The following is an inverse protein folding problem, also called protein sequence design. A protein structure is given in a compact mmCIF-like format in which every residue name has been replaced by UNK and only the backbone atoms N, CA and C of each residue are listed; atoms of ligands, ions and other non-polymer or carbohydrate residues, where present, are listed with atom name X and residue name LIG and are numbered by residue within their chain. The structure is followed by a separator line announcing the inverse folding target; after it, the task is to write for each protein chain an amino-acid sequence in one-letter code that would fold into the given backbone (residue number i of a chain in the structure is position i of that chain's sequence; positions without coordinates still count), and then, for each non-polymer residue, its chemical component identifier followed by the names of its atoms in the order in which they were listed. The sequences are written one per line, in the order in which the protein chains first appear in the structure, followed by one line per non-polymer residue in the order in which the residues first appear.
data_IF_026042302700
#
_entry.id   IF_026042302700
#
_cell.length_a   1.000
_cell.length_b   1.000
_cell.length_c   1.000
_cell.angle_alpha   90.00
_cell.angle_beta   90.00
_cell.angle_gamma   90.00
#
_symmetry.space_group_name_H-M   'P 1'
#
loop_
_entity.id
_entity.type
_entity.pdbx_description
1 polymer ?
#
# COMPACT_ATOMS: atom_id res chain seq x y z
N UNK A 1 -0.85 -29.40 11.53
CA UNK A 1 -0.46 -28.72 10.27
C UNK A 1 -0.42 -27.43 10.11
N UNK A 2 0.25 -26.93 9.02
CA UNK A 2 0.92 -25.01 9.33
C UNK A 2 -0.41 -24.04 9.68
N UNK A 3 -1.39 -24.42 9.14
CA UNK A 3 -2.79 -23.10 9.02
C UNK A 3 -3.40 -23.54 10.10
N UNK A 4 -3.46 -25.10 10.88
CA UNK A 4 -4.77 -25.21 11.67
C UNK A 4 -3.74 -24.69 13.06
N UNK A 5 -4.71 -24.51 13.42
CA UNK A 5 -3.86 -24.00 15.36
C UNK A 5 -3.63 -22.72 15.19
N UNK A 6 -4.01 -21.83 14.68
CA UNK A 6 -4.34 -20.72 14.41
C UNK A 6 -5.69 -19.62 14.77
N UNK A 7 -5.94 -19.43 16.02
CA UNK A 7 -6.39 -18.60 16.39
C UNK A 7 -6.99 -17.11 16.10
N UNK A 8 -7.81 -16.38 15.66
CA UNK A 8 -8.13 -14.64 15.66
C UNK A 8 -8.53 -14.39 16.99
N UNK A 9 -7.96 -13.21 17.29
CA UNK A 9 -8.45 -12.46 18.28
C UNK A 9 -8.47 -10.63 18.14
N UNK A 10 -9.45 -10.22 18.55
CA UNK A 10 -9.57 -8.69 19.05
C UNK A 10 -8.79 -8.21 20.02
N UNK A 11 -7.62 -7.61 19.93
CA UNK A 11 -6.74 -7.61 21.38
C UNK A 11 -6.83 -5.24 21.37
N UNK A 12 -7.57 -5.53 22.39
CA UNK A 12 -7.41 -3.65 23.08
C UNK A 12 -6.03 -3.34 23.42
N UNK A 13 -5.59 -2.65 22.51
CA UNK A 13 -4.09 -1.72 22.75
C UNK A 13 -4.00 -1.18 24.20
N UNK A 14 -4.59 -1.43 25.17
CA UNK A 14 -4.87 -0.75 26.40
C UNK A 14 -4.23 -1.74 27.47
N UNK A 15 -4.13 -3.11 26.89
CA UNK A 15 -3.76 -3.97 28.15
C UNK A 15 -2.77 -3.88 28.57
N UNK A 16 -2.57 -4.72 30.08
CA UNK A 16 -1.28 -4.51 30.48
C UNK A 16 -0.21 -5.49 29.51
N UNK A 17 0.94 -5.44 29.14
CA UNK A 17 1.55 -5.81 29.00
C UNK A 17 2.21 -5.08 27.43
N UNK A 18 1.34 -4.74 26.90
CA UNK A 18 1.26 -3.96 25.79
C UNK A 18 2.58 -2.41 25.40
N UNK A 19 3.18 -2.71 25.16
CA UNK A 19 4.44 -1.64 24.91
C UNK A 19 4.38 -1.10 23.47
N UNK A 20 4.03 0.05 22.81
CA UNK A 20 3.95 0.80 21.64
C UNK A 20 5.51 1.41 21.64
N UNK A 21 6.23 1.50 20.35
CA UNK A 21 7.45 2.16 19.86
C UNK A 21 6.94 2.97 18.83
N UNK A 22 7.36 4.05 18.53
CA UNK A 22 7.38 4.49 17.10
C UNK A 22 8.41 4.72 16.40
N UNK A 23 7.56 3.71 14.92
CA UNK A 23 8.78 4.17 13.79
C UNK A 23 8.93 5.03 12.83
N UNK A 24 10.45 5.73 13.02
CA UNK A 24 10.37 7.33 12.28
C UNK A 24 10.83 6.82 10.77
N UNK A 25 9.99 6.73 9.90
CA UNK A 25 9.85 6.53 8.10
C UNK A 25 10.63 7.00 7.71
N UNK A 26 11.40 7.67 6.59
CA UNK A 26 12.05 8.55 5.66
C UNK A 26 11.37 9.50 5.74
N UNK A 27 9.87 10.29 6.13
CA UNK A 27 8.91 11.36 5.99
C UNK A 27 9.39 12.26 7.03
N UNK A 28 9.85 11.60 8.29
CA UNK A 28 10.11 12.04 9.51
C UNK A 28 9.24 11.66 10.24
N UNK A 29 8.01 11.29 9.21
CA UNK A 29 6.61 10.93 10.16
C UNK A 29 6.69 9.39 11.03
N UNK A 30 5.65 9.05 12.39
CA UNK A 30 5.47 8.00 12.75
C UNK A 30 3.96 7.72 11.99
N UNK A 31 4.11 6.96 10.92
CA UNK A 31 3.17 6.25 10.31
C UNK A 31 3.07 4.67 10.63
N UNK A 32 3.91 4.71 11.12
CA UNK A 32 4.29 3.04 11.63
C UNK A 32 4.76 2.89 13.22
N UNK A 33 4.02 1.80 13.87
CA UNK A 33 4.87 1.60 15.14
C UNK A 33 5.19 0.00 15.64
N UNK A 34 5.84 -0.21 16.13
CA UNK A 34 6.64 -1.17 16.53
C UNK A 34 5.95 -2.17 18.06
N UNK A 35 5.32 -2.81 18.27
CA UNK A 35 4.34 -3.23 19.09
C UNK A 35 4.83 -4.81 19.72
N UNK A 36 5.24 -4.23 21.13
CA UNK A 36 5.43 -5.45 22.18
C UNK A 36 4.46 -6.06 22.67
N UNK A 37 4.80 -7.47 23.07
CA UNK A 37 3.44 -8.36 23.73
C UNK A 37 4.15 -8.51 24.75
N UNK A 38 4.09 -8.51 26.08
CA UNK A 38 5.03 -9.26 27.13
C UNK A 38 4.20 -9.48 28.37
N UNK A 39 3.55 -10.90 28.15
CA UNK A 39 2.59 -11.58 29.31
C UNK A 39 1.46 -11.27 28.91
N UNK A 40 0.92 -10.44 27.44
CA UNK A 40 -0.21 -10.09 27.42
C UNK A 40 -1.43 -11.34 27.67
N UNK A 41 -2.40 -11.01 28.34
CA UNK A 41 -3.58 -11.84 28.54
C UNK A 41 -5.19 -11.43 28.21
N UNK A 42 -5.12 -11.80 26.87
CA UNK A 42 -6.35 -11.50 26.06
C UNK A 42 -8.07 -12.57 26.71
N UNK A 43 -8.95 -11.79 26.77
CA UNK A 43 -9.93 -13.06 27.24
C UNK A 43 -10.51 -13.80 26.21
N UNK A 44 -10.65 -14.83 25.96
CA UNK A 44 -11.38 -15.45 25.47
C UNK A 44 -12.19 -15.02 24.53
N UNK A 45 -13.58 -14.75 25.41
CA UNK A 45 -14.82 -13.86 24.76
C UNK A 45 -14.26 -13.10 23.74
N UNK A 46 -12.98 -12.23 23.56
CA UNK A 46 -12.69 -11.86 22.29
C UNK A 46 -12.57 -12.15 21.04
N UNK A 47 -12.07 -13.57 21.32
CA UNK A 47 -12.07 -14.52 19.81
C UNK A 47 -13.29 -14.49 18.88
N UNK A 48 -12.81 -14.57 17.67
CA UNK A 48 -13.03 -14.34 16.43
C UNK A 48 -12.98 -15.32 15.83
N UNK A 49 -14.81 -16.15 15.70
CA UNK A 49 -15.18 -17.32 15.34
C UNK A 49 -14.56 -18.20 16.09
N UNK A 50 -14.01 -19.95 15.31
CA UNK A 50 -13.67 -21.02 15.91
C UNK A 50 -12.34 -20.90 16.19
N UNK A 51 -12.49 -21.60 16.84
CA UNK A 51 -10.42 -21.98 17.66
C UNK A 51 -10.33 -22.69 16.52
N UNK A 52 -9.43 -22.34 15.77
CA UNK A 52 -8.35 -22.73 15.02
C UNK A 52 -8.51 -22.66 13.17
N UNK A 53 -9.28 -21.57 13.43
CA UNK A 53 -9.68 -21.18 12.07
C UNK A 53 -9.32 -19.79 12.11
N UNK A 54 -8.85 -19.15 12.73
CA UNK A 54 -8.16 -17.85 12.49
C UNK A 54 -6.97 -17.67 10.71
N UNK A 55 -6.60 -18.66 10.55
CA UNK A 55 -5.82 -18.88 9.14
C UNK A 55 -7.28 -18.08 8.17
N UNK A 56 -8.30 -18.79 7.92
CA UNK A 56 -9.12 -18.24 7.09
C UNK A 56 -9.56 -17.17 7.13
N UNK A 57 -10.00 -16.42 8.56
CA UNK A 57 -10.26 -15.53 8.84
C UNK A 57 -8.99 -13.99 8.53
N UNK A 58 -7.99 -14.44 9.09
CA UNK A 58 -6.84 -13.73 8.41
C UNK A 58 -6.87 -13.55 7.04
N UNK A 59 -6.75 -14.41 6.02
CA UNK A 59 -7.60 -14.29 4.47
C UNK A 59 -8.17 -13.40 3.98
N UNK A 60 -9.52 -13.17 5.30
CA UNK A 60 -10.44 -12.41 4.63
C UNK A 60 -9.93 -10.78 5.24
N UNK A 61 -9.77 -10.84 6.20
CA UNK A 61 -8.87 -9.19 6.30
C UNK A 61 -7.82 -8.66 5.87
N UNK A 62 -6.85 -9.53 4.96
CA UNK A 62 -5.91 -9.21 3.85
C UNK A 62 -6.86 -9.26 2.43
N UNK A 63 -7.81 -10.09 2.52
CA UNK A 63 -8.59 -9.34 1.06
C UNK A 63 -8.78 -7.94 0.95
N UNK A 64 -9.65 -7.80 1.82
CA UNK A 64 -10.24 -6.22 2.18
C UNK A 64 -9.15 -5.48 2.18
N UNK A 65 -7.96 -5.86 3.03
CA UNK A 65 -7.01 -4.86 2.54
C UNK A 65 -6.60 -4.38 1.24
N UNK A 66 -6.43 -4.92 1.05
CA UNK A 66 -5.58 -5.30 -0.88
C UNK A 66 -6.86 -4.46 -1.51
N UNK A 67 -7.83 -4.52 -1.20
CA UNK A 67 -9.30 -3.78 -2.01
C UNK A 67 -9.29 -1.89 -1.76
N UNK A 68 -8.71 -2.18 -0.64
CA UNK A 68 -9.17 -0.86 -0.29
C UNK A 68 -7.83 0.16 -0.64
N UNK A 69 -6.61 -0.53 -0.41
CA UNK A 69 -5.15 0.42 -1.29
C UNK A 69 -5.11 0.22 -2.35
N UNK A 70 -5.78 -0.93 -2.83
CA UNK A 70 -5.51 -0.32 -4.56
C UNK A 70 -6.54 0.65 -5.27
N UNK A 71 -7.30 1.13 -3.85
CA UNK A 71 -8.65 1.67 -4.77
C UNK A 71 -8.54 3.15 -5.64
N UNK A 72 -7.74 3.81 -5.36
CA UNK A 72 -7.15 5.44 -5.92
C UNK A 72 -6.32 5.53 -7.36
N UNK A 73 -5.04 4.70 -6.86
CA UNK A 73 -3.71 5.02 -7.79
C UNK A 73 -2.78 6.22 -7.13
N UNK A 74 -3.63 6.93 -6.37
CA UNK A 74 -2.79 7.90 -5.55
C UNK A 74 -2.36 7.19 -4.20
N UNK A 75 -1.46 7.75 -3.49
CA UNK A 75 -1.21 7.25 -2.09
C UNK A 75 -2.10 6.19 -0.76
N UNK A 76 -2.14 4.96 -1.33
CA UNK A 76 -3.45 4.91 -0.46
C UNK A 76 -4.64 5.65 -0.37
N UNK A 77 -4.94 6.39 -1.20
CA UNK A 77 -5.97 7.10 -1.57
C UNK A 77 -6.29 8.76 -0.55
N UNK A 78 -4.91 9.05 -0.72
CA UNK A 78 -4.58 10.01 0.28
C UNK A 78 -3.53 10.83 -0.65
N UNK A 79 -3.17 12.09 -0.82
CA UNK A 79 -2.09 13.02 -1.60
C UNK A 79 -2.54 12.83 -3.26
N UNK A 80 -1.35 13.66 -3.75
CA UNK A 80 -1.95 13.63 -5.04
C UNK A 80 -1.58 13.31 -6.00
N UNK A 81 -2.47 13.15 -6.78
CA UNK A 81 -2.86 12.12 -7.90
C UNK A 81 -2.16 12.57 -9.34
N UNK A 82 -1.96 11.43 -10.48
CA UNK A 82 -1.46 11.55 -12.04
C UNK A 82 -2.76 13.31 -12.52
N UNK A 83 -3.88 13.11 -12.38
CA UNK A 83 -4.58 14.25 -12.64
C UNK A 83 -4.12 15.46 -11.88
N UNK A 84 -3.81 15.56 -11.28
CA UNK A 84 -3.22 16.84 -10.36
C UNK A 84 -1.94 17.41 -11.08
N UNK A 85 -1.23 16.07 -11.17
CA UNK A 85 0.17 16.47 -11.53
C UNK A 85 -0.18 17.24 -13.40
N UNK A 86 -0.73 16.58 -13.88
CA UNK A 86 -1.23 17.02 -15.10
C UNK A 86 -1.99 18.26 -15.41
N UNK A 87 -2.48 18.44 -14.52
CA UNK A 87 -3.46 19.52 -14.76
C UNK A 87 -2.59 20.99 -14.07
N UNK A 88 -1.81 20.91 -12.89
CA UNK A 88 -0.38 21.62 -12.95
C UNK A 88 0.31 22.04 -14.03
N UNK A 89 0.85 20.84 -14.73
CA UNK A 89 1.62 21.04 -15.60
C UNK A 89 0.84 21.76 -17.08
N UNK A 90 -0.14 21.57 -16.90
CA UNK A 90 -0.99 22.24 -18.18
C UNK A 90 -1.45 23.70 -18.06
N UNK A 91 -1.57 24.14 -16.63
CA UNK A 91 -1.70 25.60 -16.20
C UNK A 91 -0.25 26.13 -15.82
N UNK A 92 0.26 25.65 -15.99
CA UNK A 92 1.96 26.10 -16.21
C UNK A 92 2.95 26.37 -17.83
N UNK A 93 2.07 26.05 -18.70
CA UNK A 93 2.05 25.89 -20.29
C UNK A 93 2.41 24.61 -20.54
N UNK A 94 2.69 23.88 -19.80
CA UNK A 94 3.15 22.44 -20.21
C UNK A 94 4.44 22.13 -19.94
N UNK A 95 5.13 21.13 -20.59
CA UNK A 95 6.21 20.74 -20.31
C UNK A 95 7.37 21.38 -21.46
N UNK A 96 8.29 21.36 -21.63
CA UNK A 96 9.14 21.97 -22.91
C UNK A 96 10.21 20.88 -23.00
N UNK A 97 10.73 19.87 -22.26
CA UNK A 97 11.68 19.19 -22.08
C UNK A 97 10.84 18.11 -22.61
N UNK A 98 11.14 17.26 -23.68
CA UNK A 98 10.84 16.46 -24.71
C UNK A 98 10.69 14.74 -23.95
N UNK A 99 11.69 14.30 -22.79
CA UNK A 99 11.76 13.47 -22.12
C UNK A 99 10.50 13.37 -20.49
N UNK A 100 10.91 14.97 -20.49
CA UNK A 100 9.52 14.83 -19.14
C UNK A 100 8.11 14.80 -19.94
N UNK A 101 8.39 15.32 -21.01
CA UNK A 101 6.63 15.39 -21.95
C UNK A 101 6.40 13.59 -22.21
N UNK A 102 7.03 13.08 -22.51
CA UNK A 102 6.74 11.61 -23.02
C UNK A 102 6.70 10.77 -21.65
N UNK A 103 7.22 11.01 -20.20
CA UNK A 103 6.90 10.71 -19.42
C UNK A 103 5.77 10.99 -19.12
N UNK A 104 5.32 12.12 -18.93
CA UNK A 104 4.13 12.92 -18.53
C UNK A 104 2.47 12.22 -19.21
N UNK A 105 2.69 11.57 -20.89
CA UNK A 105 2.10 10.77 -21.31
C UNK A 105 1.82 9.49 -20.85
N UNK A 106 2.75 9.02 -20.68
CA UNK A 106 2.82 7.39 -20.03
C UNK A 106 2.30 7.51 -19.14
N UNK A 107 2.36 8.29 -18.13
CA UNK A 107 1.52 8.63 -17.17
C UNK A 107 0.15 8.51 -17.06
N UNK A 108 0.00 9.36 -18.16
CA UNK A 108 -1.80 9.25 -18.25
C UNK A 108 -2.30 8.26 -19.04
N UNK A 109 -1.94 7.22 -19.48
CA UNK A 109 -2.17 6.09 -20.27
C UNK A 109 -2.23 5.47 -18.90
N UNK A 110 -1.00 5.08 -17.88
CA UNK A 110 -1.64 4.53 -16.48
C UNK A 110 -2.79 4.85 -16.23
N UNK A 111 -3.16 5.77 -15.89
CA UNK A 111 -4.05 6.73 -15.20
C UNK A 111 -4.98 5.83 -15.77
N UNK A 112 -4.99 6.25 -16.95
CA UNK A 112 -6.47 5.56 -17.73
C UNK A 112 -6.74 3.80 -17.79
N UNK A 113 -5.73 3.28 -18.22
CA UNK A 113 -5.38 1.64 -18.26
C UNK A 113 -5.82 1.38 -16.52
N UNK A 114 -5.60 2.28 -15.24
CA UNK A 114 -6.28 2.17 -14.15
C UNK A 114 -7.60 2.28 -13.95
N UNK A 115 -8.12 3.49 -14.12
CA UNK A 115 -9.29 3.76 -14.43
C UNK A 115 -10.38 2.69 -15.17
N UNK A 116 -9.95 2.25 -15.74
CA UNK A 116 -10.54 1.26 -16.82
C UNK A 116 -10.70 -0.29 -16.58
N UNK A 117 -10.08 -0.53 -15.57
CA UNK A 117 -9.77 -1.49 -15.27
C UNK A 117 -10.57 -1.68 -13.77
N UNK A 118 -10.28 -0.89 -13.10
CA UNK A 118 -11.43 -0.38 -11.92
C UNK A 118 -12.63 -0.24 -12.14
N UNK A 119 -13.17 0.41 -13.55
CA UNK A 119 -14.48 0.17 -14.05
C UNK A 119 -14.99 -1.12 -14.01
N UNK A 120 -14.09 -2.19 -15.01
CA UNK A 120 -14.44 -3.14 -15.39
C UNK A 120 -14.35 -4.07 -14.10
N UNK A 121 -14.00 -4.42 -12.60
CA UNK A 121 -14.22 -4.91 -11.36
C UNK A 121 -15.19 -4.33 -10.69
N UNK A 122 -15.66 -3.22 -10.91
CA UNK A 122 -16.59 -2.50 -9.81
C UNK A 122 -18.00 -2.82 -10.98
N UNK A 123 -18.13 -3.46 -12.41
CA UNK A 123 -18.69 -3.79 -12.85
C UNK A 123 -19.19 -5.30 -12.65
N UNK A 124 -18.05 -6.48 -12.23
CA UNK A 124 -18.08 -7.34 -11.81
C UNK A 124 -18.73 -7.62 -11.00
N UNK A 125 -18.63 -6.21 -9.82
CA UNK A 125 -19.25 -6.39 -8.06
C UNK A 125 -20.65 -6.40 -8.59
N UNK A 126 -21.04 -5.26 -9.39
CA UNK A 126 -22.43 -5.16 -9.08
C UNK A 126 -23.41 -6.16 -9.61
N UNK A 127 -22.80 -7.12 -11.15
CA UNK A 127 -23.38 -8.55 -11.46
C UNK A 127 -23.16 -9.18 -10.23
N UNK A 128 -22.83 -9.48 -8.96
CA UNK A 128 -22.72 -10.36 -7.93
C UNK A 128 -21.19 -10.52 -7.68
N UNK A 129 -20.28 -10.54 -8.48
CA UNK A 129 -19.16 -11.43 -8.39
C UNK A 129 -18.46 -10.72 -7.44
N UNK A 130 -17.57 -11.61 -6.70
CA UNK A 130 -16.11 -11.73 -5.58
C UNK A 130 -15.09 -10.97 -6.51
N UNK A 131 -14.34 -9.97 -6.09
CA UNK A 131 -13.18 -9.95 -6.32
C UNK A 131 -12.33 -11.22 -6.34
N UNK A 132 -11.28 -11.24 -7.20
CA UNK A 132 -10.80 -12.73 -7.62
C UNK A 132 -9.32 -12.39 -7.16
N UNK A 133 -8.27 -12.86 -7.88
CA UNK A 133 -7.12 -12.76 -7.75
C UNK A 133 -7.06 -11.48 -9.12
N UNK A 134 -7.74 -11.06 -9.72
CA UNK A 134 -7.29 -10.39 -10.86
C UNK A 134 -7.31 -8.53 -9.92
N UNK A 135 -7.66 -8.66 -8.98
CA UNK A 135 -7.56 -7.60 -8.34
C UNK A 135 -6.27 -7.32 -7.41
N UNK A 136 -5.20 -7.94 -7.56
CA UNK A 136 -3.68 -7.80 -7.97
C UNK A 136 -3.00 -7.16 -8.97
N UNK A 137 -3.95 -7.71 -10.57
CA UNK A 137 -3.33 -6.61 -11.66
C UNK A 137 -3.99 -5.03 -11.01
N UNK A 138 -4.94 -4.85 -10.71
CA UNK A 138 -5.19 -3.41 -10.24
C UNK A 138 -4.06 -2.75 -8.90
N UNK A 139 -3.57 -3.93 -8.31
CA UNK A 139 -2.81 -3.05 -6.89
C UNK A 139 -1.30 -3.06 -7.46
N UNK A 140 -0.69 -4.17 -8.51
CA UNK A 140 0.78 -3.79 -8.73
C UNK A 140 0.70 -2.34 -9.80
N UNK A 141 -0.15 -2.47 -10.85
CA UNK A 141 0.05 -1.09 -11.37
C UNK A 141 -0.11 0.09 -10.56
N UNK A 142 -1.11 0.21 -9.99
CA UNK A 142 -1.69 1.20 -8.63
C UNK A 142 -0.18 1.84 -7.96
N UNK A 143 0.41 0.93 -7.42
CA UNK A 143 1.89 0.48 -7.33
C UNK A 143 2.89 1.75 -7.54
N UNK A 144 3.08 0.90 -8.67
CA UNK A 144 4.02 1.52 -9.86
C UNK A 144 3.57 3.30 -10.04
N UNK A 145 2.55 3.13 -10.70
CA UNK A 145 2.30 4.30 -10.39
C UNK A 145 2.05 5.40 -9.77
N UNK A 146 1.71 5.46 -8.78
CA UNK A 146 1.84 6.05 -8.13
C UNK A 146 3.60 6.27 -7.80
N UNK A 147 4.39 5.65 -7.40
CA UNK A 147 5.66 6.32 -7.53
C UNK A 147 5.96 6.63 -8.84
N UNK A 148 5.75 6.49 -10.12
CA UNK A 148 5.82 7.58 -11.19
C UNK A 148 5.07 8.60 -11.14
N UNK A 149 4.15 8.96 -10.29
CA UNK A 149 3.86 10.11 -10.49
C UNK A 149 4.82 11.28 -9.46
N UNK A 150 5.42 10.78 -8.15
CA UNK A 150 5.83 11.43 -7.42
C UNK A 150 7.12 12.02 -8.14
N UNK A 151 8.02 10.60 -9.01
CA UNK A 151 9.10 10.59 -9.16
C UNK A 151 8.74 11.82 -10.78
N UNK A 152 7.80 11.87 -11.82
CA UNK A 152 7.90 13.04 -12.49
C UNK A 152 7.80 13.73 -11.29
N UNK A 153 6.70 14.57 -10.86
CA UNK A 153 6.89 15.86 -10.19
C UNK A 153 8.30 16.35 -9.58
N UNK A 154 8.87 15.28 -8.92
CA UNK A 154 10.22 15.49 -8.47
C UNK A 154 11.07 15.96 -9.83
N UNK A 155 11.06 15.08 -11.05
CA UNK A 155 11.99 15.74 -12.21
C UNK A 155 11.57 17.09 -12.89
N UNK A 156 10.36 17.05 -12.53
CA UNK A 156 10.08 18.57 -12.94
C UNK A 156 10.22 19.67 -11.83
N UNK A 157 10.06 19.61 -10.84
CA UNK A 157 10.30 20.62 -9.71
C UNK A 157 11.97 20.68 -9.49
N UNK A 158 13.14 19.94 -10.31
CA UNK A 158 14.09 19.81 -10.39
C UNK A 158 14.61 19.96 -8.85
N UNK A 159 15.93 21.30 -8.25
CA UNK A 159 16.15 21.52 -7.46
C UNK A 159 15.10 22.28 -6.38
N UNK A 160 14.14 22.87 -7.01
CA UNK A 160 13.37 23.17 -5.88
C UNK A 160 12.35 21.61 -5.26
N UNK A 161 12.31 20.63 -5.67
CA UNK A 161 11.98 19.52 -5.12
C UNK A 161 12.52 18.90 -4.31
N UNK A 162 13.48 19.80 -4.08
CA UNK A 162 14.50 19.03 -2.22
C UNK A 162 13.53 20.02 -1.75
N UNK A 163 13.27 20.82 -1.97
CA UNK A 163 12.44 21.75 -0.68
C UNK A 163 11.78 20.97 0.59
N UNK A 164 11.87 20.79 1.56
CA UNK A 164 10.75 20.27 2.07
C UNK A 164 9.69 21.69 3.19
N UNK A 165 8.70 21.92 3.29
CA UNK A 165 7.77 22.46 4.11
C UNK A 165 8.45 22.52 5.33
N UNK A 166 8.62 23.94 5.81
CA UNK A 166 9.08 24.33 7.31
C UNK A 166 8.06 24.37 7.96
N UNK A 167 6.81 23.09 8.17
CA UNK A 167 5.56 22.95 9.09
C UNK A 167 6.32 21.71 10.30
N UNK A 168 6.10 21.86 11.68
CA UNK A 168 6.23 21.06 12.68
C UNK A 168 6.66 20.02 12.19
N UNK A 169 7.48 18.95 12.43
CA UNK A 169 7.40 17.77 11.59
C UNK A 169 6.49 16.93 12.59
N UNK A 170 5.19 16.64 11.62
CA UNK A 170 4.10 15.60 12.55
C UNK A 170 3.14 16.25 11.70
N UNK A 171 2.67 17.03 11.35
CA UNK A 171 1.59 17.09 10.60
C UNK A 171 1.39 16.24 9.53
N UNK A 172 1.70 15.62 9.40
CA UNK A 172 1.07 14.47 8.43
C UNK A 172 -0.29 14.03 9.16
N UNK A 173 -1.40 13.96 8.30
CA UNK A 173 -2.36 13.64 8.58
C UNK A 173 -2.46 12.51 9.11
N UNK A 174 -3.15 12.34 10.15
CA UNK A 174 -3.49 11.05 10.82
C UNK A 174 -4.83 10.28 10.13
N UNK A 175 -4.76 10.61 8.92
CA UNK A 175 -5.71 10.01 7.79
C UNK A 175 -5.96 8.61 7.68
N UNK A 176 -4.91 8.03 8.31
CA UNK A 176 -5.03 6.57 8.11
C UNK A 176 -6.34 6.43 9.27
N UNK A 177 -6.65 6.99 10.33
CA UNK A 177 -7.72 6.75 11.04
C UNK A 177 -8.97 7.37 10.92
N UNK A 178 -9.40 8.93 9.90
CA UNK A 178 -10.89 9.68 10.02
C UNK A 178 -10.50 9.83 8.19
N UNK A 179 -11.04 8.94 7.53
CA UNK A 179 -11.32 8.91 5.74
C UNK A 179 -10.82 10.84 5.17
N UNK A 180 -10.73 10.54 4.05
CA UNK A 180 -10.13 12.29 3.39
C UNK A 180 -11.21 13.54 3.26
N UNK A 181 -10.48 14.14 4.31
CA UNK A 181 -11.54 15.35 4.45
C UNK A 181 -10.54 16.27 3.80
N UNK A 182 -11.07 17.03 3.06
CA UNK A 182 -10.01 18.31 2.35
C UNK A 182 -9.31 19.35 3.33
N UNK A 183 -9.60 19.09 4.64
CA UNK A 183 -9.27 20.06 5.30
C UNK A 183 -7.21 19.56 6.04
N UNK A 184 -6.91 18.49 5.57
CA UNK A 184 -5.75 17.58 6.30
C UNK A 184 -4.61 18.03 5.68
N UNK A 185 -4.10 19.06 4.80
CA UNK A 185 -3.62 19.20 3.80
C UNK A 185 -2.88 20.33 4.06
N UNK A 186 -3.24 21.38 4.65
CA UNK A 186 -2.85 22.18 4.79
C UNK A 186 -1.40 22.72 5.45
N UNK A 187 -0.29 22.23 4.59
CA UNK A 187 0.96 22.30 5.22
C UNK A 187 1.21 24.03 4.57
N UNK A 188 1.44 25.13 6.11
CA UNK A 188 1.89 26.38 6.16
C UNK A 188 3.38 26.43 4.94
N UNK A 189 3.25 27.07 3.48
CA UNK A 189 3.84 26.34 2.49
C UNK A 189 5.02 28.03 2.91
N UNK A 190 6.06 27.39 3.12
CA UNK A 190 7.50 28.79 3.28
C UNK A 190 7.64 29.05 1.96
N UNK A 191 7.57 28.40 0.94
CA UNK A 191 7.74 28.63 -0.67
C UNK A 191 6.43 28.57 -1.56
N UNK A 192 5.45 29.49 -1.79
CA UNK A 192 4.11 29.48 -2.56
C UNK A 192 4.50 28.83 -3.43
N UNK A 193 5.09 29.11 -4.36
CA UNK A 193 5.78 27.96 -5.83
C UNK A 193 5.96 26.32 -5.40
N UNK A 194 6.21 26.32 -4.46
CA UNK A 194 6.63 24.43 -4.51
C UNK A 194 5.73 24.35 -3.43
N UNK A 195 4.20 23.43 -3.74
CA UNK A 195 4.00 22.00 -2.89
C UNK A 195 4.91 21.04 -1.73
N UNK A 196 4.90 21.20 -1.06
CA UNK A 196 5.61 20.28 0.15
C UNK A 196 5.30 18.77 -0.13
N UNK A 197 4.23 19.08 -0.66
CA UNK A 197 2.97 17.37 -0.85
C UNK A 197 3.63 16.15 -1.48
N UNK A 198 4.19 16.67 -2.74
CA UNK A 198 5.02 16.60 -3.86
C UNK A 198 6.41 15.61 -3.38
N UNK A 199 7.27 16.54 -2.25
CA UNK A 199 8.83 15.91 -1.62
C UNK A 199 8.41 14.80 -0.65
N UNK A 200 6.87 15.12 -0.18
CA UNK A 200 6.23 14.12 1.17
C UNK A 200 6.06 12.24 0.41
N UNK A 201 5.00 12.26 -0.86
CA UNK A 201 4.94 11.84 -1.70
C UNK A 201 6.06 11.01 -2.45
N UNK A 202 6.88 11.43 -2.83
CA UNK A 202 8.05 11.35 -2.92
C UNK A 202 8.77 9.83 -2.25
N UNK A 203 9.29 10.64 -0.91
CA UNK A 203 9.89 9.40 0.56
C UNK A 203 8.77 8.74 0.49
N UNK A 204 7.06 9.15 0.43
CA UNK A 204 6.31 7.75 1.01
C UNK A 204 6.51 6.51 0.10
N UNK A 205 6.14 7.22 -1.41
CA UNK A 205 6.22 6.23 -2.34
C UNK A 205 6.41 5.20 -2.39
N UNK A 206 7.75 4.61 -1.90
CA UNK A 206 8.46 3.37 -2.16
C UNK A 206 7.75 2.24 -1.09
N UNK A 207 6.41 2.56 0.15
CA UNK A 207 5.83 2.24 1.08
C UNK A 207 4.15 1.36 0.05
N UNK A 208 4.26 2.10 -1.08
CA UNK A 208 2.87 1.62 -1.93
C UNK A 208 3.52 -0.07 -2.73
N UNK A 209 4.74 -0.14 -2.50
CA UNK A 209 5.18 -1.58 -2.79
C UNK A 209 5.59 -2.81 -2.36
N UNK A 210 4.76 -1.66 -0.78
CA UNK A 210 5.03 -3.05 0.80
C UNK A 210 3.74 -3.48 1.34
N UNK A 211 3.00 -1.88 1.62
CA UNK A 211 1.32 -2.54 1.84
C UNK A 211 0.73 -3.22 1.03
N UNK A 212 -0.44 -3.42 1.82
CA UNK A 212 -0.96 -4.47 1.16
C UNK A 212 -0.86 -5.69 -0.04
N UNK A 213 0.36 -6.10 0.95
CA UNK A 213 0.83 -7.48 0.02
C UNK A 213 1.77 -6.96 -0.66
N UNK A 214 3.18 -7.02 -0.69
CA UNK A 214 3.97 -6.84 -1.39
C UNK A 214 4.22 -7.14 -2.91
N UNK A 215 5.04 -5.92 -3.88
CA UNK A 215 4.70 -6.43 -5.14
C UNK A 215 5.36 -7.76 -6.05
N UNK A 216 6.47 -8.56 -5.30
CA UNK A 216 6.66 -9.46 -5.74
C UNK A 216 5.22 -10.38 -5.41
N UNK A 217 4.84 -10.72 -4.27
CA UNK A 217 3.93 -11.01 -3.74
C UNK A 217 2.63 -11.18 -4.63
N UNK A 218 2.02 -10.13 -4.90
CA UNK A 218 1.43 -9.68 -6.12
C UNK A 218 1.41 -10.84 -6.98
N UNK A 219 2.64 -10.30 -7.91
CA UNK A 219 3.22 -11.18 -8.78
C UNK A 219 2.86 -12.45 -8.74
N UNK A 220 3.36 -13.15 -8.02
CA UNK A 220 2.71 -14.37 -7.63
C UNK A 220 1.60 -14.76 -7.65
N UNK A 221 0.80 -14.28 -7.76
CA UNK A 221 -1.26 -13.86 -7.31
C UNK A 221 -1.46 -13.84 -8.52
N UNK A 222 -0.94 -13.35 -10.10
CA UNK A 222 -1.13 -13.18 -10.71
C UNK A 222 -0.84 -14.12 -11.77
N UNK A 223 0.73 -14.28 -11.34
CA UNK A 223 1.11 -15.50 -12.60
C UNK A 223 0.52 -16.47 -11.91
N UNK A 224 0.46 -17.43 -10.60
CA UNK A 224 -0.31 -18.81 -10.33
C UNK A 224 -1.62 -18.87 -10.90
N UNK A 225 -2.61 -17.78 -10.55
CA UNK A 225 -3.96 -17.72 -10.52
C UNK A 225 -4.80 -16.88 -11.62
N UNK A 226 -4.53 -16.16 -12.44
CA UNK A 226 -4.33 -15.46 -13.57
C UNK A 226 -4.37 -15.94 -14.24
N UNK A 227 -2.98 -16.00 -15.02
CA UNK A 227 -1.99 -16.57 -16.07
C UNK A 227 -2.05 -18.20 -16.08
N UNK A 228 -2.64 -19.11 -14.80
CA UNK A 228 -2.35 -20.27 -14.94
C UNK A 228 -0.70 -20.99 -14.83
N UNK A 229 -0.16 -20.32 -14.58
CA UNK A 229 1.72 -20.72 -14.81
C UNK A 229 1.80 -21.52 -14.16
N UNK A 230 3.19 -22.17 -13.90
CA UNK A 230 3.17 -23.08 -12.63
C UNK A 230 3.79 -22.58 -11.42
N UNK A 231 3.55 -23.13 -10.62
CA UNK A 231 3.96 -22.77 -9.25
C UNK A 231 5.39 -22.81 -8.98
N UNK A 232 5.79 -22.05 -8.22
CA UNK A 232 7.50 -22.03 -7.96
C UNK A 232 7.34 -23.82 -7.12
N UNK A 233 8.51 -24.93 -7.14
CA UNK A 233 8.52 -25.99 -6.33
C UNK A 233 8.76 -26.09 -4.80
N UNK A 234 7.96 -26.69 -4.03
CA UNK A 234 7.76 -26.15 -2.47
C UNK A 234 9.01 -27.38 -1.88
N UNK A 235 10.45 -27.17 -2.01
CA UNK A 235 11.25 -28.05 -1.69
C UNK A 235 11.54 -28.10 -0.36
N UNK A 236 10.39 -27.94 0.57
CA UNK A 236 9.75 -28.18 2.05
C UNK A 236 8.60 -28.80 1.94
N UNK A 237 8.20 -29.45 1.01
CA UNK A 237 6.80 -29.92 1.37
C UNK A 237 6.88 -31.52 1.66
N UNK A 238 6.43 -31.67 2.44
CA UNK A 238 6.13 -33.27 3.60
C UNK A 238 7.47 -33.36 4.83
N UNK A 239 8.31 -32.14 4.89
CA UNK A 239 9.49 -31.98 5.68
C UNK A 239 8.69 -31.34 7.34
N UNK A 240 8.92 -31.63 8.29
CA UNK A 240 9.19 -30.66 9.80
C UNK A 240 9.83 -29.68 9.49
N UNK A 241 8.99 -28.24 10.43
CA UNK A 241 10.28 -27.92 10.43
C UNK A 241 11.45 -27.89 10.48
N UNK A 242 11.84 -28.30 11.70
CA UNK A 242 13.11 -28.74 11.78
C UNK A 242 14.19 -29.58 11.10
N UNK A 243 13.61 -30.21 10.54
CA UNK A 243 14.11 -31.37 8.81
C UNK A 243 14.54 -29.72 7.75
N UNK A 244 13.54 -29.03 7.51
CA UNK A 244 13.64 -27.85 6.73
C UNK A 244 14.66 -26.93 6.90
N UNK A 245 15.04 -26.72 8.72
CA UNK A 245 15.94 -25.93 9.15
C UNK A 245 17.01 -26.34 8.92
N UNK A 246 17.54 -27.78 9.38
CA UNK A 246 18.74 -29.05 9.16
C UNK A 246 19.19 -28.92 7.61
N UNK A 247 18.31 -28.13 6.62
CA UNK A 247 19.06 -28.72 5.29
C UNK A 247 18.86 -29.74 4.41
N UNK A 248 17.54 -30.64 5.21
CA UNK A 248 17.05 -31.88 4.75
C UNK A 248 15.93 -31.34 3.71
N UNK A 249 16.50 -32.87 2.47
CA UNK A 249 15.33 -32.92 1.41
C UNK A 249 14.58 -33.40 1.59
N UNK A 250 13.39 -32.84 0.88
CA UNK A 250 12.14 -34.27 0.64
C UNK A 250 11.97 -35.02 0.18
N UNK A 251 12.16 -36.49 1.10
CA UNK A 251 12.83 -37.50 -0.06
C UNK A 251 11.63 -38.04 -1.28
#
# INVERSE_FOLDING_TARGET
PKHKGISYFICPMDLPGITMSPIVDMTTAHSFNQVFFDDVRIPASLRVGEENDGWRLAKVTLSNERVSLSAAGSLWGVGPSAEQLLQLLREGGGVADPVLRDRAARLHIEAELLRLNRMRSLSATLKGKTPGPEASIQKIMADEHGQHVMELAKAIAGTDGMLSGSGPAGVIPSSAQNGPTENNFKVERQYPEVDPIWHYGYLFSPALTLGGGTFAVQRNIVAEFVLGLPREPNLEQGLTWAQARAGGRPA
#
